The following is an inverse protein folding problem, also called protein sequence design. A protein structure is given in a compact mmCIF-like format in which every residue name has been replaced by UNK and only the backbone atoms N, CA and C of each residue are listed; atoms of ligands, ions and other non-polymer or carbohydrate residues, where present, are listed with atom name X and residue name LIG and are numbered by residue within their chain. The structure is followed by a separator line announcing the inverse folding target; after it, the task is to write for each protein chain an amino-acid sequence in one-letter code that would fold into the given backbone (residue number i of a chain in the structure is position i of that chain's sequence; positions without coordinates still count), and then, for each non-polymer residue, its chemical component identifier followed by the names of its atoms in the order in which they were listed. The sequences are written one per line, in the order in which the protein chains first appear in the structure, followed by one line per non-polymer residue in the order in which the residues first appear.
data_IF_128440698102
#
_entry.id   IF_128440698102
#
_cell.length_a   1.000
_cell.length_b   1.000
_cell.length_c   1.000
_cell.angle_alpha   90.00
_cell.angle_beta   90.00
_cell.angle_gamma   90.00
#
_symmetry.space_group_name_H-M   'P 1'
#
loop_
_entity.id
_entity.type
_entity.pdbx_description
1 polymer ?
#
# COMPACT_ATOMS: atom_id res chain seq x y z
N UNK A 1 30.14 -0.29 18.01
CA UNK A 1 31.58 0.69 17.53
C UNK A 1 31.89 -0.17 16.24
N UNK A 2 31.03 0.47 15.41
CA UNK A 2 31.09 -0.32 14.16
C UNK A 2 30.44 0.37 12.56
N UNK A 3 31.39 1.55 11.94
CA UNK A 3 31.23 2.29 11.24
C UNK A 3 31.00 1.00 9.37
N UNK A 4 29.48 1.36 9.21
CA UNK A 4 29.36 1.45 7.81
C UNK A 4 30.09 2.15 6.94
N UNK A 5 30.48 1.52 5.85
CA UNK A 5 31.39 2.48 4.82
C UNK A 5 29.88 2.77 3.83
N UNK A 6 29.78 3.87 3.51
CA UNK A 6 28.55 4.00 2.58
C UNK A 6 29.70 4.61 1.40
N UNK A 7 29.49 3.53 0.40
CA UNK A 7 30.03 3.86 -0.92
C UNK A 7 29.08 4.71 -2.04
N UNK A 8 29.95 5.77 -2.06
CA UNK A 8 29.89 6.80 -3.00
C UNK A 8 30.16 6.96 -4.14
N UNK A 9 29.07 6.45 -5.26
CA UNK A 9 29.43 6.43 -6.87
C UNK A 9 29.30 7.41 -7.37
N UNK A 10 30.83 8.51 -7.54
CA UNK A 10 31.01 9.10 -8.28
C UNK A 10 30.45 9.34 -9.70
N UNK A 11 29.51 9.89 -10.28
CA UNK A 11 29.26 9.78 -11.76
C UNK A 11 29.93 11.36 -12.12
N UNK A 12 31.02 10.69 -12.78
CA UNK A 12 31.82 11.36 -14.28
C UNK A 12 31.05 12.23 -15.13
N UNK A 13 30.68 14.05 -15.16
CA UNK A 13 30.32 14.17 -15.93
C UNK A 13 30.85 14.55 -17.26
N UNK A 14 30.20 13.59 -18.34
CA UNK A 14 30.09 13.59 -19.76
C UNK A 14 30.07 15.06 -20.15
N UNK A 15 31.19 15.51 -20.60
CA UNK A 15 30.66 16.80 -21.48
C UNK A 15 29.89 16.88 -22.49
N UNK A 16 29.37 18.12 -22.97
CA UNK A 16 28.33 18.22 -24.35
C UNK A 16 29.61 18.23 -25.89
N UNK A 17 29.52 17.57 -26.41
CA UNK A 17 29.71 18.58 -28.18
C UNK A 17 28.39 17.87 -28.94
N UNK A 18 28.22 19.01 -29.80
CA UNK A 18 27.32 19.20 -30.95
C UNK A 18 26.71 18.16 -31.58
N UNK A 19 25.66 18.28 -31.94
CA UNK A 19 25.16 17.62 -33.67
C UNK A 19 24.27 18.64 -33.84
N UNK A 20 24.55 19.46 -34.65
CA UNK A 20 23.62 20.50 -35.64
C UNK A 20 23.07 19.63 -36.38
N UNK A 21 21.50 19.68 -36.29
CA UNK A 21 20.08 19.14 -37.63
C UNK A 21 19.55 19.97 -38.18
N UNK A 22 20.09 20.17 -39.25
CA UNK A 22 19.51 20.78 -39.94
C UNK A 22 17.90 21.20 -40.78
N UNK A 23 17.82 22.37 -40.22
CA UNK A 23 16.12 22.45 -40.56
C UNK A 23 15.86 22.77 -41.79
N UNK A 24 15.33 22.16 -42.44
CA UNK A 24 15.03 21.97 -43.87
C UNK A 24 13.68 23.08 -43.89
N UNK A 25 13.30 24.40 -44.66
CA UNK A 25 12.57 24.58 -44.62
C UNK A 25 11.80 24.71 -46.27
N UNK A 26 10.54 24.24 -45.84
CA UNK A 26 9.06 24.66 -47.24
C UNK A 26 8.05 23.65 -46.67
N UNK A 27 7.22 24.09 -46.08
CA UNK A 27 6.54 24.87 -47.68
C UNK A 27 4.83 25.28 -46.75
N UNK A 28 4.21 26.18 -46.76
CA UNK A 28 3.29 26.87 -46.38
C UNK A 28 1.79 25.74 -46.48
N UNK A 29 0.97 26.29 -45.98
CA UNK A 29 -0.35 25.76 -46.23
C UNK A 29 -0.81 24.72 -44.91
N UNK A 30 -1.85 24.79 -44.70
CA UNK A 30 -2.87 25.17 -44.21
C UNK A 30 -3.51 25.40 -42.92
N UNK A 31 -4.06 26.49 -42.33
CA UNK A 31 -4.97 26.39 -41.06
C UNK A 31 -6.34 25.73 -41.18
N UNK A 32 -6.78 24.94 -40.32
CA UNK A 32 -7.58 24.41 -39.82
C UNK A 32 -7.49 23.18 -39.82
N UNK A 33 -7.32 22.55 -38.24
CA UNK A 33 -7.81 21.72 -37.38
C UNK A 33 -7.02 21.95 -35.76
N UNK A 34 -7.98 22.75 -35.32
CA UNK A 34 -8.30 22.63 -33.90
C UNK A 34 -9.36 21.74 -33.71
N UNK A 35 -8.89 20.36 -33.56
CA UNK A 35 -9.43 19.04 -33.45
C UNK A 35 -8.85 19.11 -31.85
N UNK A 36 -9.89 19.40 -31.02
CA UNK A 36 -10.58 18.54 -30.21
C UNK A 36 -9.95 17.50 -29.76
N UNK A 37 -8.98 17.10 -28.94
CA UNK A 37 -8.70 16.09 -28.34
C UNK A 37 -8.55 16.08 -26.68
N UNK A 38 -9.67 16.66 -26.66
CA UNK A 38 -9.55 16.78 -25.22
C UNK A 38 -10.51 15.89 -24.51
N UNK A 39 -11.80 15.22 -25.46
CA UNK A 39 -12.51 13.93 -24.14
C UNK A 39 -12.25 12.59 -24.36
N UNK A 40 -11.61 12.22 -25.12
CA UNK A 40 -10.97 11.17 -24.88
C UNK A 40 -9.99 10.81 -23.80
N UNK A 41 -9.03 11.81 -23.74
CA UNK A 41 -8.74 11.10 -22.16
C UNK A 41 -9.18 11.06 -20.91
N UNK A 42 -10.18 12.05 -20.85
CA UNK A 42 -10.65 12.47 -19.14
C UNK A 42 -12.08 11.33 -19.55
N UNK A 43 -12.46 11.16 -20.73
CA UNK A 43 -13.41 9.75 -20.93
C UNK A 43 -13.02 8.49 -20.08
N UNK A 44 -11.79 8.13 -20.74
CA UNK A 44 -10.90 7.13 -20.12
C UNK A 44 -10.49 6.87 -19.00
N UNK A 45 -9.86 7.99 -18.52
CA UNK A 45 -9.63 8.04 -16.64
C UNK A 45 -11.15 8.45 -16.22
N UNK A 46 -11.89 8.30 -16.66
CA UNK A 46 -13.45 8.27 -15.84
C UNK A 46 -13.60 7.10 -15.86
N UNK A 47 -13.37 6.25 -17.03
CA UNK A 47 -13.71 4.75 -17.16
C UNK A 47 -12.66 3.87 -15.86
N UNK A 48 -11.86 4.71 -15.63
CA UNK A 48 -10.66 3.98 -15.53
C UNK A 48 -10.71 4.12 -13.37
N UNK A 49 -11.46 5.10 -13.21
CA UNK A 49 -11.81 5.38 -11.74
C UNK A 49 -12.69 5.78 -11.38
N UNK A 50 -13.45 5.09 -12.31
CA UNK A 50 -15.25 5.34 -11.88
C UNK A 50 -15.87 6.30 -11.48
N UNK A 51 -15.31 7.56 -11.35
CA UNK A 51 -15.35 8.69 -10.28
C UNK A 51 -14.79 9.93 -11.41
N UNK A 52 -15.94 11.17 -11.85
CA UNK A 52 -16.13 12.00 -12.36
C UNK A 52 -15.61 13.16 -11.83
N UNK A 53 -15.25 13.06 -10.57
CA UNK A 53 -14.54 14.79 -9.63
C UNK A 53 -14.70 13.77 -8.20
N UNK A 54 -13.47 13.84 -7.58
CA UNK A 54 -13.53 14.50 -6.00
C UNK A 54 -13.56 15.13 -5.08
N UNK A 55 -14.52 15.18 -4.54
CA UNK A 55 -14.42 16.66 -3.74
C UNK A 55 -13.00 16.84 -3.20
N UNK A 56 -12.67 18.00 -3.52
CA UNK A 56 -11.15 18.37 -3.58
C UNK A 56 -11.38 19.47 -1.78
N UNK A 57 -11.22 18.64 -0.69
CA UNK A 57 -11.23 19.81 0.52
C UNK A 57 -9.88 20.62 0.47
N UNK A 58 -9.92 22.35 0.24
CA UNK A 58 -9.00 22.91 0.37
C UNK A 58 -8.06 22.37 1.49
N UNK A 59 -7.03 22.66 1.63
CA UNK A 59 -6.10 22.48 2.99
C UNK A 59 -6.47 21.10 3.84
N UNK A 60 -6.35 20.16 2.95
CA UNK A 60 -6.20 18.47 4.32
C UNK A 60 -5.03 18.72 4.93
N UNK A 61 -4.97 18.47 5.78
CA UNK A 61 -3.40 18.10 6.15
C UNK A 61 -3.28 16.25 6.82
N UNK A 62 -5.00 15.96 6.24
CA UNK A 62 -4.77 14.32 6.22
C UNK A 62 -4.31 13.43 4.38
N UNK A 63 -3.64 12.85 4.49
CA UNK A 63 -3.85 12.16 3.20
C UNK A 63 -4.44 10.86 3.00
N UNK A 64 -5.20 10.39 1.90
CA UNK A 64 -5.53 9.01 1.94
C UNK A 64 -4.89 8.15 0.76
N UNK A 65 -4.39 7.20 1.39
CA UNK A 65 -3.65 5.96 0.55
C UNK A 65 -4.71 4.94 0.43
N UNK A 66 -4.63 4.51 -0.96
CA UNK A 66 -5.63 3.19 -1.12
C UNK A 66 -4.85 2.14 -1.18
N UNK A 67 -5.72 0.57 -0.70
CA UNK A 67 -4.62 -0.45 -1.84
C UNK A 67 -5.80 -1.50 -1.38
N UNK A 68 -6.34 -1.50 -3.33
CA UNK A 68 -7.55 -2.08 -3.63
C UNK A 68 -7.41 -3.15 -4.50
N UNK A 69 -7.77 -4.72 -4.57
CA UNK A 69 -7.58 -5.55 -5.35
C UNK A 69 -6.09 -6.03 -5.24
N UNK A 70 -6.12 -6.92 -5.94
CA UNK A 70 -4.47 -7.88 -5.79
C UNK A 70 -3.46 -6.79 -5.76
N UNK A 71 -2.38 -6.89 -4.86
CA UNK A 71 -1.39 -6.62 -4.72
C UNK A 71 0.07 -6.99 -5.77
N UNK A 72 0.04 -6.10 -6.59
CA UNK A 72 1.22 -6.89 -7.99
C UNK A 72 2.70 -6.81 -7.43
N UNK A 73 3.59 -7.70 -7.52
CA UNK A 73 4.93 -7.40 -7.07
C UNK A 73 5.53 -7.18 -8.25
N UNK A 74 6.63 -8.17 -8.52
CA UNK A 74 7.21 -8.18 -9.83
C UNK A 74 6.85 -8.72 -11.11
N UNK A 75 5.68 -9.24 -11.18
CA UNK A 75 4.99 -10.33 -12.03
C UNK A 75 3.84 -9.23 -12.35
N UNK A 76 4.22 -8.67 -13.21
CA UNK A 76 2.74 -8.29 -14.05
C UNK A 76 1.19 -8.97 -14.11
N UNK A 77 0.14 -8.58 -13.63
CA UNK A 77 -1.30 -9.60 -13.88
C UNK A 77 -1.47 -8.88 -15.13
N UNK A 78 -2.56 -9.86 -14.94
CA UNK A 78 -3.31 -9.46 -16.95
C UNK A 78 -4.27 -7.83 -16.50
N UNK A 79 -4.50 -7.62 -17.36
CA UNK A 79 -4.86 -6.51 -17.57
C UNK A 79 -6.22 -6.21 -16.69
N UNK A 80 -7.46 -7.26 -16.37
CA UNK A 80 -8.91 -7.24 -16.53
C UNK A 80 -8.02 -7.32 -15.02
N UNK A 81 -7.77 -7.89 -14.37
CA UNK A 81 -7.24 -7.89 -12.87
C UNK A 81 -7.29 -6.58 -12.10
N UNK A 82 -8.18 -6.25 -11.25
CA UNK A 82 -7.99 -4.91 -10.05
C UNK A 82 -6.59 -4.91 -9.32
N UNK A 83 -5.39 -4.28 -9.48
CA UNK A 83 -4.62 -4.74 -8.78
C UNK A 83 -4.34 -3.05 -8.09
N UNK A 84 -3.68 -3.00 -7.26
CA UNK A 84 -2.23 -1.89 -6.34
C UNK A 84 -0.95 -2.65 -6.91
N UNK A 85 -0.33 -1.80 -7.65
CA UNK A 85 1.22 -1.98 -8.16
C UNK A 85 1.98 -1.32 -6.85
N UNK A 86 3.14 -2.05 -6.42
CA UNK A 86 3.32 -1.46 -5.22
C UNK A 86 4.78 -0.57 -5.22
N UNK A 87 5.21 -0.48 -6.78
CA UNK A 87 6.33 0.54 -7.26
C UNK A 87 5.05 1.66 -7.65
N UNK A 88 4.12 1.77 -7.49
CA UNK A 88 3.47 3.13 -7.81
C UNK A 88 2.76 3.58 -6.25
N UNK A 89 2.67 3.29 -5.32
CA UNK A 89 2.53 3.24 -3.92
C UNK A 89 4.15 3.73 -3.39
N UNK A 90 5.42 3.59 -3.65
CA UNK A 90 6.76 3.68 -3.24
C UNK A 90 7.09 4.76 -2.89
N UNK A 91 6.88 6.01 -4.60
CA UNK A 91 6.97 6.97 -4.08
C UNK A 91 5.99 7.77 -3.12
N UNK A 92 4.62 7.49 -3.90
CA UNK A 92 3.45 8.11 -2.71
C UNK A 92 3.92 8.01 -1.31
N UNK A 93 4.48 7.23 -1.22
CA UNK A 93 4.82 7.13 0.09
C UNK A 93 5.67 7.70 0.72
N UNK A 94 6.82 7.90 0.17
CA UNK A 94 8.25 8.73 0.07
C UNK A 94 7.24 10.50 0.09
N UNK A 95 6.85 10.64 -1.04
CA UNK A 95 6.12 11.68 -1.30
C UNK A 95 5.31 12.57 -0.09
N UNK A 96 4.57 11.70 0.89
CA UNK A 96 3.66 11.77 1.96
C UNK A 96 4.88 12.03 3.29
N UNK A 97 6.01 11.05 3.55
CA UNK A 97 6.55 11.72 3.89
C UNK A 97 7.32 12.88 4.22
N UNK A 98 8.02 13.49 2.94
CA UNK A 98 8.43 14.51 2.73
C UNK A 98 7.84 16.03 2.89
N UNK A 99 6.63 15.36 2.53
CA UNK A 99 5.52 16.84 2.66
C UNK A 99 5.25 17.36 3.95
N UNK A 100 5.74 18.76 4.17
CA UNK A 100 5.11 18.71 5.57
C UNK A 100 4.06 19.74 6.29
N UNK A 101 3.12 19.79 5.38
CA UNK A 101 1.59 19.76 5.07
C UNK A 101 0.69 18.52 5.34
N UNK A 102 1.25 17.45 5.47
CA UNK A 102 0.74 16.70 5.87
C UNK A 102 1.23 15.43 7.35
N UNK A 103 0.14 15.81 7.91
CA UNK A 103 0.11 15.74 8.91
C UNK A 103 0.00 14.06 9.84
N UNK A 104 -0.84 13.57 8.77
CA UNK A 104 -1.49 11.99 8.80
C UNK A 104 -1.87 11.59 7.72
N UNK A 105 -2.13 10.21 7.69
CA UNK A 105 -2.35 9.19 6.79
C UNK A 105 -3.82 8.22 7.07
N UNK A 106 -4.56 8.03 6.21
CA UNK A 106 -5.31 7.16 6.21
C UNK A 106 -5.34 6.25 4.80
N UNK A 107 -4.81 4.89 5.40
CA UNK A 107 -4.30 3.65 4.84
C UNK A 107 -6.05 2.88 4.31
N UNK A 108 -6.55 3.17 3.36
CA UNK A 108 -7.65 2.22 3.08
C UNK A 108 -7.49 0.80 2.30
N UNK A 109 -8.01 -0.11 2.65
CA UNK A 109 -7.51 -1.63 2.39
C UNK A 109 -8.72 -2.49 2.03
N UNK A 110 -8.46 -3.01 0.72
CA UNK A 110 -9.85 -3.76 0.36
C UNK A 110 -8.33 -4.58 -0.46
N UNK A 111 -8.53 -5.50 -0.11
CA UNK A 111 -7.31 -6.55 -0.92
C UNK A 111 -7.58 -7.55 -0.75
N UNK A 112 -7.38 -8.61 -1.71
CA UNK A 112 -7.22 -9.97 -1.35
C UNK A 112 -5.75 -10.74 -0.84
N UNK A 113 -4.78 -9.93 -1.03
CA UNK A 113 -3.49 -9.66 -0.69
C UNK A 113 -2.98 -9.81 -1.95
N UNK A 114 -1.58 -10.78 -2.31
CA UNK A 114 -1.28 -10.51 -3.49
C UNK A 114 0.32 -11.50 -3.40
N UNK A 115 1.62 -10.67 -3.87
CA UNK A 115 2.79 -10.50 -4.30
C UNK A 115 3.14 -10.36 -2.49
N UNK A 116 3.59 -11.44 -1.86
CA UNK A 116 4.09 -11.20 -0.05
C UNK A 116 5.68 -10.72 -0.15
N UNK A 117 6.30 -10.36 -1.09
CA UNK A 117 7.52 -9.69 -0.98
C UNK A 117 6.80 -8.39 -1.28
N UNK A 118 5.97 -7.63 -2.13
CA UNK A 118 5.68 -6.08 -2.10
C UNK A 118 4.80 -5.89 -1.40
N UNK A 119 3.61 -6.73 -0.64
CA UNK A 119 2.89 -6.34 0.76
C UNK A 119 4.02 -6.35 2.00
N UNK A 120 4.50 -6.98 1.86
CA UNK A 120 5.64 -6.55 2.93
C UNK A 120 6.39 -5.24 2.78
N UNK A 121 7.63 -4.87 1.65
CA UNK A 121 7.83 -3.87 1.54
C UNK A 121 6.53 -2.67 2.09
N UNK A 122 5.80 -2.82 1.17
CA UNK A 122 4.45 -1.64 1.26
C UNK A 122 4.34 -1.38 3.05
N UNK A 123 4.29 -2.68 3.40
CA UNK A 123 3.79 -2.71 5.23
C UNK A 123 4.88 -2.32 6.08
N UNK A 124 6.31 -2.32 5.63
CA UNK A 124 7.34 -1.37 6.37
C UNK A 124 7.47 -0.48 6.05
N UNK A 125 7.15 0.13 5.00
CA UNK A 125 7.17 1.69 4.55
C UNK A 125 6.22 2.23 4.83
N UNK A 126 5.13 2.08 5.42
CA UNK A 126 4.11 2.66 6.02
C UNK A 126 4.36 2.72 7.59
N UNK A 127 4.53 1.65 8.19
CA UNK A 127 4.86 1.43 9.58
C UNK A 127 6.05 2.37 9.74
N UNK A 128 7.13 2.41 8.95
CA UNK A 128 8.16 3.52 9.56
C UNK A 128 8.09 4.92 9.11
N UNK A 129 6.89 5.32 8.56
CA UNK A 129 6.10 6.51 8.73
C UNK A 129 6.82 7.21 9.86
N UNK A 130 6.76 8.84 10.04
CA UNK A 130 7.26 9.40 11.18
C UNK A 130 5.97 10.22 11.38
N UNK A 131 4.70 10.21 10.46
CA UNK A 131 3.63 10.62 10.66
C UNK A 131 2.24 9.86 11.14
N UNK A 132 1.92 9.84 11.86
CA UNK A 132 0.07 9.59 12.48
C UNK A 132 -0.42 8.71 10.98
N UNK A 133 -0.41 7.32 11.58
CA UNK A 133 -0.93 6.39 10.74
C UNK A 133 -2.61 5.73 10.97
N UNK A 134 -3.01 6.04 10.19
CA UNK A 134 -4.41 5.07 10.49
C UNK A 134 -4.81 4.08 9.22
N UNK A 135 -5.16 2.55 9.47
CA UNK A 135 -5.77 1.95 8.32
C UNK A 135 -6.90 1.59 9.14
N UNK A 136 -8.06 1.19 7.61
CA UNK A 136 -8.82 1.43 7.62
C UNK A 136 -9.14 -0.27 6.82
N UNK A 137 -9.82 -0.94 6.76
CA UNK A 137 -10.11 -2.17 6.33
C UNK A 137 -11.79 -2.24 5.99
N UNK A 138 -11.89 -2.00 4.48
CA UNK A 138 -13.33 -2.13 3.98
C UNK A 138 -13.47 -3.34 3.21
N UNK A 139 -14.34 -4.60 3.77
CA UNK A 139 -14.38 -5.66 2.83
C UNK A 139 -13.78 -6.62 2.96
N UNK A 140 -12.43 -6.42 2.21
CA UNK A 140 -11.68 -7.78 2.88
C UNK A 140 -10.34 -7.35 2.81
N UNK A 141 -9.42 -7.58 3.89
CA UNK A 141 -7.67 -7.26 4.10
C UNK A 141 -7.28 -7.55 4.95
N UNK A 142 -5.88 -7.08 4.96
CA UNK A 142 -5.30 -7.52 6.08
C UNK A 142 -4.34 -6.26 6.88
N UNK A 143 -4.34 -5.93 7.89
CA UNK A 143 -4.04 -4.91 8.59
C UNK A 143 -4.40 -4.28 9.82
N UNK A 144 -3.66 -3.77 10.47
CA UNK A 144 -3.74 -2.99 11.88
C UNK A 144 -4.44 -1.87 11.07
N UNK A 145 -5.32 -1.43 12.37
CA UNK A 145 -6.25 -0.52 12.40
C UNK A 145 -7.79 -0.53 13.05
N UNK A 146 -8.21 0.39 11.83
CA UNK A 146 -9.75 0.33 12.36
C UNK A 146 -10.41 -0.94 11.33
N UNK A 147 -11.37 -1.76 11.86
CA UNK A 147 -12.20 -2.40 10.69
C UNK A 147 -13.58 -2.09 10.45
N UNK A 148 -13.68 -1.84 9.54
CA UNK A 148 -15.62 -2.33 9.24
C UNK A 148 -15.97 -3.80 9.57
N UNK A 149 -17.47 -3.23 10.15
CA UNK A 149 -18.48 -4.76 11.10
C UNK A 149 -18.53 -5.67 10.36
N UNK A 150 -18.87 -5.63 8.93
CA UNK A 150 -18.91 -6.52 7.60
C UNK A 150 -17.20 -6.87 7.12
N UNK A 151 -16.53 -6.75 7.53
CA UNK A 151 -15.05 -6.44 6.45
C UNK A 151 -14.48 -8.28 7.28
N UNK A 152 -14.01 -9.02 6.48
CA UNK A 152 -13.59 -10.38 6.48
C UNK A 152 -11.93 -9.88 6.62
N UNK A 153 -11.37 -10.55 7.34
CA UNK A 153 -9.62 -10.61 6.99
C UNK A 153 -9.60 -12.49 7.17
N UNK A 154 -8.90 -13.03 5.99
CA UNK A 154 -8.88 -14.22 5.87
C UNK A 154 -7.39 -14.43 6.21
N UNK A 155 -7.04 -14.83 7.19
CA UNK A 155 -5.62 -15.75 7.66
C UNK A 155 -5.16 -16.66 6.84
N UNK A 156 -3.90 -17.50 6.06
CA UNK A 156 -3.68 -18.55 5.67
C UNK A 156 -2.38 -18.61 5.58
N UNK A 157 -2.09 -19.80 4.87
CA UNK A 157 -0.26 -20.02 4.79
C UNK A 157 0.03 -19.87 3.61
N UNK A 158 1.23 -18.71 4.01
CA UNK A 158 1.54 -18.59 2.64
C UNK A 158 1.98 -19.59 1.40
N UNK A 159 1.34 -18.99 0.06
CA UNK A 159 1.51 -20.50 -0.88
C UNK A 159 2.32 -19.91 -1.93
N UNK A 160 2.90 -20.54 -3.02
CA UNK A 160 3.47 -20.17 -4.07
C UNK A 160 2.50 -21.14 -5.00
N UNK A 161 2.10 -20.49 -6.09
CA UNK A 161 1.33 -20.44 -7.08
C UNK A 161 1.89 -20.60 -8.89
N UNK A 162 2.14 -21.63 -9.67
CA UNK A 162 2.94 -21.76 -10.65
C UNK A 162 3.37 -23.08 -10.93
N UNK A 163 4.56 -22.94 -11.50
CA UNK A 163 5.31 -24.00 -11.89
C UNK A 163 6.58 -24.18 -10.57
N UNK A 164 6.34 -25.04 -9.75
CA UNK A 164 7.42 -24.86 -8.72
C UNK A 164 8.39 -26.35 -8.77
N UNK A 165 9.27 -26.22 -8.53
CA UNK A 165 10.74 -27.11 -8.71
C UNK A 165 10.77 -27.62 -7.08
N UNK A 166 10.32 -28.53 -6.81
CA UNK A 166 10.07 -29.53 -5.49
C UNK A 166 10.99 -29.87 -5.07
N UNK A 167 12.37 -28.82 -4.63
CA UNK A 167 13.43 -28.95 -3.52
C UNK A 167 13.38 -28.39 -2.15
N UNK A 168 14.39 -29.08 -1.19
CA UNK A 168 14.38 -28.71 -0.54
C UNK A 168 14.30 -27.09 0.13
N UNK A 169 15.27 -26.76 -0.60
CA UNK A 169 15.49 -24.99 -0.47
C UNK A 169 13.97 -24.12 -1.00
N UNK A 170 12.98 -24.60 -1.78
CA UNK A 170 11.89 -23.92 -2.31
C UNK A 170 11.01 -24.20 -0.90
N UNK A 171 10.95 -25.30 0.21
CA UNK A 171 10.11 -25.14 1.52
C UNK A 171 11.16 -24.05 2.58
N UNK A 172 12.19 -23.85 2.57
CA UNK A 172 12.91 -23.37 3.48
C UNK A 172 12.21 -21.88 2.79
N UNK A 173 12.28 -21.79 2.02
CA UNK A 173 12.49 -20.24 1.08
C UNK A 173 10.33 -20.15 1.24
N UNK A 174 9.51 -20.44 1.58
CA UNK A 174 8.35 -20.43 2.19
C UNK A 174 8.43 -20.19 3.55
N UNK A 175 8.75 -21.04 3.96
CA UNK A 175 9.04 -21.61 5.70
C UNK A 175 9.44 -19.61 5.98
N UNK A 176 10.59 -19.64 5.68
CA UNK A 176 11.23 -17.89 5.88
C UNK A 176 10.38 -16.73 5.51
N UNK A 177 9.61 -16.99 4.39
CA UNK A 177 9.06 -15.89 3.82
C UNK A 177 7.12 -15.84 5.33
N UNK A 178 6.92 -17.08 5.55
CA UNK A 178 5.81 -17.24 6.62
C UNK A 178 6.56 -16.68 8.14
N UNK A 179 7.42 -16.73 7.73
CA UNK A 179 7.91 -16.21 9.43
C UNK A 179 8.15 -15.19 9.46
N UNK A 180 8.73 -14.35 8.19
CA UNK A 180 8.71 -12.92 7.96
C UNK A 180 7.47 -12.10 8.10
N UNK A 181 6.37 -12.52 7.53
CA UNK A 181 4.63 -12.31 7.78
C UNK A 181 4.25 -12.83 9.56
N UNK A 182 4.74 -13.78 10.09
CA UNK A 182 4.21 -14.14 11.58
C UNK A 182 4.85 -12.58 12.47
N UNK A 183 6.64 -12.87 12.37
CA UNK A 183 7.09 -11.58 12.91
C UNK A 183 6.42 -9.70 13.00
N UNK A 184 6.11 -9.68 11.29
CA UNK A 184 5.78 -8.13 11.21
C UNK A 184 4.34 -8.49 11.73
N UNK A 185 3.60 -9.13 11.68
CA UNK A 185 1.94 -8.68 12.37
C UNK A 185 2.13 -8.84 13.59
N UNK A 186 3.06 -9.78 14.73
CA UNK A 186 3.18 -9.75 15.76
C UNK A 186 3.91 -8.40 16.30
N UNK A 187 5.05 -7.99 15.52
CA UNK A 187 5.73 -6.91 16.03
C UNK A 187 4.76 -5.30 15.60
N UNK A 188 3.87 -5.43 15.06
CA UNK A 188 2.31 -4.16 14.82
C UNK A 188 1.26 -4.83 15.05
N UNK A 189 0.81 -5.54 15.96
CA UNK A 189 -0.33 -5.86 16.38
C UNK A 189 -0.12 -6.46 17.67
N UNK A 190 -1.84 -6.82 18.96
CA UNK A 190 -1.48 -7.34 20.12
C UNK A 190 -1.77 -8.77 20.16
N UNK A 191 -1.60 -9.38 18.75
CA UNK A 191 -1.63 -10.99 18.87
C UNK A 191 -0.63 -11.83 19.08
N UNK A 192 -0.45 -12.69 19.71
CA UNK A 192 0.32 -13.63 19.78
C UNK A 192 1.00 -14.57 18.98
N UNK A 193 2.10 -14.97 18.17
CA UNK A 193 2.82 -15.51 17.73
C UNK A 193 1.97 -17.13 17.28
N UNK A 194 1.40 -17.56 18.27
CA UNK A 194 1.10 -18.82 19.02
C UNK A 194 -0.74 -19.01 17.81
N UNK A 195 -1.13 -17.50 18.41
CA UNK A 195 -2.93 -17.49 18.52
C UNK A 195 -2.65 -17.41 16.64
N UNK A 196 -1.74 -16.35 16.10
CA UNK A 196 -1.87 -15.83 14.79
C UNK A 196 -1.35 -17.41 13.95
N UNK A 197 -0.51 -18.02 14.81
CA UNK A 197 -0.10 -19.70 13.59
C UNK A 197 -1.29 -20.66 13.86
N UNK A 198 -2.10 -20.71 14.87
CA UNK A 198 -3.41 -21.34 15.44
C UNK A 198 -4.24 -20.79 14.30
N UNK A 199 -4.65 -19.60 14.25
CA UNK A 199 -5.83 -18.94 12.71
C UNK A 199 -5.32 -19.19 11.84
N UNK A 200 -3.77 -19.58 11.32
CA UNK A 200 -2.87 -19.77 9.78
C UNK A 200 -3.60 -21.05 9.51
N UNK A 201 -3.34 -21.78 10.52
CA UNK A 201 -3.22 -23.70 10.26
C UNK A 201 -4.77 -24.50 10.34
N UNK A 202 -5.61 -23.37 10.91
CA UNK A 202 -6.74 -24.15 11.11
C UNK A 202 -7.37 -24.58 10.35
N UNK A 203 -8.07 -26.27 10.59
CA UNK A 203 -8.40 -26.69 9.37
C UNK A 203 -10.34 -26.75 9.51
N UNK A 204 -10.87 -26.47 8.03
CA UNK A 204 -12.06 -26.63 8.14
C UNK A 204 -12.96 -25.24 7.93
N UNK A 205 -12.76 -23.79 8.50
CA UNK A 205 -13.20 -22.72 8.46
C UNK A 205 -13.25 -22.29 6.88
N UNK A 206 -12.24 -22.21 5.95
CA UNK A 206 -12.22 -22.18 4.85
C UNK A 206 -12.63 -23.55 3.67
N UNK A 207 -13.65 -23.30 2.91
CA UNK A 207 -14.46 -24.67 2.14
C UNK A 207 -13.08 -25.13 1.49
N UNK A 208 -11.95 -24.65 0.97
CA UNK A 208 -11.08 -25.66 -0.05
C UNK A 208 -9.65 -25.13 0.47
N UNK A 209 -9.26 -25.09 1.73
CA UNK A 209 -8.00 -24.38 1.95
C UNK A 209 -7.92 -24.73 3.67
N UNK A 210 -6.57 -24.27 4.22
CA UNK A 210 -6.14 -24.24 5.56
C UNK A 210 -6.38 -22.65 5.71
N UNK A 211 -6.67 -21.99 7.24
CA UNK A 211 -6.94 -21.50 7.56
C UNK A 211 -7.73 -20.72 7.93
N UNK A 212 -8.32 -19.39 8.64
CA UNK A 212 -9.50 -18.75 8.91
C UNK A 212 -9.90 -17.60 8.41
N UNK A 213 -11.32 -17.53 8.16
CA UNK A 213 -11.49 -16.14 8.34
C UNK A 213 -12.16 -15.25 9.53
N UNK A 214 -11.79 -14.01 9.69
CA UNK A 214 -12.03 -13.39 11.41
C UNK A 214 -12.92 -12.16 10.35
N UNK A 215 -13.76 -11.87 10.89
CA UNK A 215 -14.83 -10.50 11.30
C UNK A 215 -14.50 -9.50 12.20
N UNK A 216 -14.57 -8.70 11.94
CA UNK A 216 -14.85 -7.31 12.65
C UNK A 216 -14.34 -7.36 14.38
N UNK A 217 -15.56 -7.92 15.08
CA UNK A 217 -15.33 -7.78 16.43
C UNK A 217 -14.47 -9.59 16.76
N UNK A 218 -14.02 -10.19 16.12
CA UNK A 218 -13.04 -11.32 16.53
C UNK A 218 -11.31 -10.83 16.42
N UNK A 219 -11.21 -9.95 14.99
CA UNK A 219 -10.42 -9.42 14.51
C UNK A 219 -9.45 -8.68 15.82
N UNK A 220 -10.46 -7.72 16.55
CA UNK A 220 -10.12 -6.82 17.99
C UNK A 220 -10.15 -8.20 18.94
N UNK A 221 -11.25 -8.72 18.96
CA UNK A 221 -10.44 -10.22 20.21
C UNK A 221 -9.25 -10.71 20.18
N UNK A 222 -8.49 -10.86 18.82
CA UNK A 222 -7.76 -11.76 18.63
C UNK A 222 -6.40 -10.86 18.87
N UNK A 223 -6.62 -9.53 18.69
CA UNK A 223 -5.97 -8.46 18.93
C UNK A 223 -4.78 -8.28 17.56
N UNK A 224 -5.57 -8.52 16.54
CA UNK A 224 -5.47 -8.47 15.12
C UNK A 224 -4.92 -6.74 14.56
N UNK A 225 -6.35 -6.21 15.12
CA UNK A 225 -7.37 -4.95 15.33
C UNK A 225 -7.33 -3.93 16.31
N UNK A 226 -7.51 -2.99 16.23
CA UNK A 226 -7.84 -1.98 17.48
C UNK A 226 -9.06 -1.51 17.61
N UNK A 227 -10.02 -1.52 16.54
CA UNK A 227 -11.40 -1.10 16.54
C UNK A 227 -12.09 -1.58 15.39
N UNK A 228 -13.29 -1.58 16.35
CA UNK A 228 -14.76 -2.26 14.75
C UNK A 228 -15.05 -0.52 14.73
N UNK A 229 -15.17 0.00 13.36
CA UNK A 229 -15.51 1.18 13.62
C UNK A 229 -15.64 1.67 11.51
N UNK A 230 -15.72 2.30 11.10
CA UNK A 230 -16.02 3.26 9.97
C UNK A 230 -14.89 4.21 9.65
N UNK A 231 -15.29 4.76 8.74
CA UNK A 231 -14.05 6.26 8.03
C UNK A 231 -14.37 7.23 9.40
N UNK A 232 -15.47 7.55 9.94
CA UNK A 232 -15.13 8.34 10.92
C UNK A 232 -14.59 8.21 12.38
N UNK A 233 -14.58 7.17 12.75
CA UNK A 233 -14.18 6.05 13.88
C UNK A 233 -12.22 6.32 13.39
N UNK A 234 -11.93 6.24 12.09
CA UNK A 234 -10.29 5.94 11.42
C UNK A 234 -10.31 7.35 11.72
N UNK A 235 -10.88 8.91 11.02
CA UNK A 235 -10.90 9.82 11.39
C UNK A 235 -10.66 10.61 12.71
N UNK A 236 -11.14 10.26 13.46
CA UNK A 236 -11.37 10.61 15.07
C UNK A 236 -9.81 9.86 15.76
N UNK A 237 -9.80 8.64 15.31
CA UNK A 237 -8.61 8.59 15.60
C UNK A 237 -7.30 8.73 15.39
N UNK A 238 -6.98 8.96 14.14
CA UNK A 238 -5.88 9.47 13.45
C UNK A 238 -5.86 11.14 13.62
N UNK A 239 -6.85 12.42 14.24
CA UNK A 239 -6.86 13.52 14.84
C UNK A 239 -6.08 13.55 15.90
N UNK A 240 -6.96 11.98 16.86
CA UNK A 240 -6.04 12.34 18.37
C UNK A 240 -4.68 11.54 18.51
N UNK A 241 -4.05 10.79 17.34
CA UNK A 241 -2.94 10.58 17.20
C UNK A 241 -1.99 11.83 16.75
N UNK A 242 -2.66 12.95 15.96
CA UNK A 242 -2.16 14.01 15.24
C UNK A 242 -1.95 15.20 16.78
N UNK A 243 -2.47 15.09 17.40
CA UNK A 243 -2.47 15.75 18.42
C UNK A 243 -1.89 15.26 19.59
N UNK A 244 -1.55 14.17 19.40
CA UNK A 244 -0.27 13.46 20.53
C UNK A 244 0.64 14.19 19.95
N UNK A 245 1.00 14.05 18.72
CA UNK A 245 2.56 14.36 17.82
C UNK A 245 2.44 15.71 18.19
N UNK A 246 1.74 16.22 17.77
CA UNK A 246 1.90 17.81 17.03
C UNK A 246 1.55 18.99 17.98
N UNK A 247 0.59 18.28 18.94
CA UNK A 247 -0.52 19.47 20.02
C UNK A 247 0.57 19.92 20.65
N UNK A 248 1.58 18.53 21.71
CA UNK A 248 2.41 19.37 22.16
C UNK A 248 3.91 20.34 21.95
N UNK A 249 3.82 21.00 20.96
CA UNK A 249 4.60 21.68 20.18
C UNK A 249 4.21 23.50 20.83
N UNK A 250 2.71 23.44 20.57
CA UNK A 250 2.34 24.73 20.93
C UNK A 250 2.81 25.73 23.03
N UNK A 251 2.57 24.40 23.52
CA UNK A 251 3.01 25.29 25.25
C UNK A 251 4.59 25.10 25.34
N UNK A 252 5.62 25.63 24.35
CA UNK A 252 6.45 26.15 24.82
C UNK A 252 7.14 27.01 23.90
N UNK A 253 6.60 28.25 24.14
CA UNK A 253 6.83 30.01 24.04
C UNK A 253 6.50 30.58 25.10
#
# INVERSE_FOLDING_TARGET
MFRSSLLILKQDVINKKGVEIMVNKNSKETENEKEKAAPSSLVEKIQQLGQTSVPQAPDSNIHVLSIIGQVEGHVQLPPQNKTTKYEHLIPQIVAIEQNPKIEGLVVILNTVGGDVEAGLALAEMIASLSKPTVSIVLGGGHSIGVIAPSATMTIHPVRLTGLVIGVPQTFEYIDKMQERVIQFVTAHSNITAEKFKELMFEKGNLTRDIGTNVVGEDAVKYGLIDEVGGISQAMIKLNELIDQVYGSEEYVQ
#
